data_IF_469342102412
#
_entry.id   IF_469342102412
#
_cell.length_a   1.000
_cell.length_b   1.000
_cell.length_c   1.000
_cell.angle_alpha   90.00
_cell.angle_beta   90.00
_cell.angle_gamma   90.00
#
_symmetry.space_group_name_H-M   'P 1'
#
loop_
_entity.id
_entity.type
_entity.pdbx_description
1 polymer ?
#
# COMPACT_ATOMS: atom_id res chain seq x y z
N UNK A 1 8.22 -10.07 25.26
CA UNK A 1 7.38 -10.62 24.53
C UNK A 1 7.38 -10.80 23.28
N UNK A 2 8.20 -11.00 22.44
CA UNK A 2 8.08 -10.99 20.55
C UNK A 2 7.12 -11.71 20.28
N UNK A 3 6.09 -10.77 19.48
CA UNK A 3 5.00 -10.62 18.88
C UNK A 3 6.34 -11.63 17.13
N UNK A 4 5.98 -12.68 17.38
CA UNK A 4 6.76 -13.21 15.83
C UNK A 4 5.77 -13.02 14.76
N UNK A 5 5.70 -11.79 14.07
CA UNK A 5 4.91 -11.47 12.78
C UNK A 5 4.67 -12.61 11.67
N UNK A 6 4.20 -13.80 12.13
CA UNK A 6 4.30 -14.34 10.93
C UNK A 6 3.00 -14.60 9.55
N UNK A 7 3.09 -14.01 9.01
CA UNK A 7 1.92 -14.22 7.90
C UNK A 7 1.05 -13.12 7.88
N UNK A 8 0.71 -11.95 7.33
CA UNK A 8 -0.10 -11.74 6.82
C UNK A 8 -0.87 -12.11 5.05
N UNK A 9 -1.71 -12.84 5.50
CA UNK A 9 -1.98 -13.54 4.11
C UNK A 9 -3.52 -12.55 3.50
N UNK A 10 -3.03 -11.16 3.47
CA UNK A 10 -3.77 -10.34 2.49
C UNK A 10 -3.20 -8.86 2.19
N UNK A 11 -2.46 -8.90 1.18
CA UNK A 11 -1.53 -7.67 1.06
C UNK A 11 -1.98 -6.30 0.38
N UNK A 12 -2.74 -5.57 0.92
CA UNK A 12 -3.26 -4.73 0.15
C UNK A 12 -4.80 -4.68 -0.16
N UNK A 13 -5.93 -3.93 0.43
CA UNK A 13 -7.40 -3.86 -0.13
C UNK A 13 -7.35 -2.32 -0.63
N UNK A 14 -7.87 -2.46 -1.58
CA UNK A 14 -8.37 -0.76 -2.35
C UNK A 14 -9.47 -0.62 -1.45
N UNK A 15 -9.79 0.81 -0.86
CA UNK A 15 -10.73 1.42 -0.43
C UNK A 15 -11.08 2.12 -2.09
N UNK A 16 -12.40 2.00 -2.48
CA UNK A 16 -13.12 2.82 -3.02
C UNK A 16 -13.45 3.92 -3.22
N UNK A 17 -12.80 4.58 -1.75
CA UNK A 17 -13.76 6.18 -1.40
C UNK A 17 -12.48 6.79 -1.25
N UNK A 18 -11.23 6.52 -1.26
CA UNK A 18 -10.58 7.44 -0.67
C UNK A 18 -9.19 7.54 -1.23
N UNK A 19 -8.61 6.73 -2.14
CA UNK A 19 -7.44 6.27 -3.18
C UNK A 19 -6.80 6.19 -1.76
N UNK A 20 -6.92 5.39 -1.00
CA UNK A 20 -5.68 4.67 -0.13
C UNK A 20 -5.72 3.49 -0.07
N UNK A 21 -4.83 2.90 0.04
CA UNK A 21 -4.35 1.50 0.17
C UNK A 21 -4.83 1.09 1.96
N UNK A 22 -5.30 0.01 1.77
CA UNK A 22 -5.81 -0.75 3.72
C UNK A 22 -5.30 -1.85 3.73
N UNK A 23 -4.73 -2.40 4.80
CA UNK A 23 -4.43 -3.59 5.08
C UNK A 23 -5.25 -4.09 6.64
N UNK A 24 -6.20 -5.30 5.97
CA UNK A 24 -6.78 -5.53 7.35
C UNK A 24 -6.82 -7.78 6.90
N UNK A 25 -6.73 -8.21 8.49
CA UNK A 25 -6.98 -9.68 8.21
C UNK A 25 -8.36 -9.49 8.46
N UNK A 26 -10.15 -9.31 8.09
CA UNK A 26 -11.28 -9.05 8.38
C UNK A 26 -11.41 -8.70 7.02
N UNK A 27 -12.60 -9.59 7.22
CA UNK A 27 -13.50 -9.79 5.28
C UNK A 27 -14.17 -7.89 5.56
N UNK A 28 -14.46 -7.34 4.23
CA UNK A 28 -15.26 -6.00 4.35
C UNK A 28 -15.79 -6.54 2.89
N UNK A 29 -16.95 -6.10 2.47
CA UNK A 29 -17.96 -6.20 1.44
C UNK A 29 -17.11 -4.83 -0.02
N UNK A 30 -16.54 -4.00 1.13
CA UNK A 30 -15.81 -2.44 0.46
C UNK A 30 -14.45 -2.95 -0.23
N UNK A 31 -13.85 -3.93 0.73
CA UNK A 31 -12.56 -4.25 0.15
C UNK A 31 -12.10 -4.74 -0.87
N UNK A 32 -11.38 -4.50 -1.67
CA UNK A 32 -10.98 -5.76 -2.35
C UNK A 32 -9.81 -6.05 -2.54
N UNK A 33 -9.33 -7.12 -2.82
CA UNK A 33 -7.53 -7.24 -2.94
C UNK A 33 -7.09 -6.28 -4.11
N UNK A 34 -5.70 -5.86 -3.59
CA UNK A 34 -5.07 -4.94 -4.44
C UNK A 34 -4.45 -6.45 -5.54
N UNK A 35 -4.79 -6.10 -6.72
CA UNK A 35 -4.00 -6.77 -7.82
C UNK A 35 -3.04 -5.63 -8.76
N UNK A 36 -1.95 -5.64 -9.02
CA UNK A 36 -1.19 -5.00 -9.53
C UNK A 36 -0.33 -5.34 -10.35
N UNK A 37 0.72 -4.66 -11.24
CA UNK A 37 1.80 -5.21 -12.46
C UNK A 37 3.07 -4.35 -12.35
N UNK A 38 3.88 -4.65 -12.89
CA UNK A 38 5.00 -3.33 -12.86
C UNK A 38 4.68 -2.65 -14.19
N UNK A 39 4.98 -1.52 -14.36
CA UNK A 39 5.12 -0.90 -15.54
C UNK A 39 6.19 -0.01 -15.95
N UNK A 40 6.62 0.17 -17.26
CA UNK A 40 7.61 1.09 -17.46
C UNK A 40 7.81 2.80 -17.97
N UNK A 41 8.11 3.48 -16.80
CA UNK A 41 8.48 4.40 -16.68
C UNK A 41 9.14 5.37 -17.38
N UNK A 42 9.19 6.21 -18.05
CA UNK A 42 10.04 6.86 -18.60
C UNK A 42 11.04 7.96 -18.10
N UNK A 43 10.59 8.42 -16.68
CA UNK A 43 11.19 9.09 -15.54
C UNK A 43 11.95 8.52 -14.79
N UNK A 44 12.15 7.45 -14.81
CA UNK A 44 12.81 6.31 -13.98
C UNK A 44 14.25 6.11 -14.19
N UNK A 45 15.13 5.68 -13.18
CA UNK A 45 16.66 5.37 -13.53
C UNK A 45 16.54 4.48 -14.48
N UNK A 46 17.97 4.75 -15.39
CA UNK A 46 18.57 3.47 -16.26
C UNK A 46 18.62 2.51 -15.36
N UNK A 47 18.25 1.23 -15.93
CA UNK A 47 18.26 -0.53 -15.21
C UNK A 47 17.06 -0.22 -14.14
N UNK A 48 16.03 0.71 -13.30
CA UNK A 48 15.03 -0.08 -13.04
C UNK A 48 14.31 1.20 -13.13
N UNK A 49 12.79 0.57 -14.17
CA UNK A 49 11.91 1.54 -15.09
C UNK A 49 10.78 1.28 -14.07
N UNK A 50 10.41 -0.35 -13.65
CA UNK A 50 9.33 -0.41 -12.53
C UNK A 50 8.64 0.49 -12.06
N UNK A 51 7.55 0.84 -12.36
CA UNK A 51 6.32 1.66 -11.46
C UNK A 51 5.43 0.55 -11.53
N UNK A 52 4.44 0.98 -10.12
CA UNK A 52 3.08 0.05 -10.08
C UNK A 52 1.91 0.40 -10.29
N UNK A 53 1.17 -0.49 -11.24
CA UNK A 53 0.00 -0.06 -11.49
C UNK A 53 -1.37 -0.85 -11.00
N UNK A 54 -2.17 -0.21 -10.95
CA UNK A 54 -3.32 -1.21 -10.10
C UNK A 54 -4.35 -1.26 -11.32
N UNK A 55 -5.70 -2.63 -11.65
CA UNK A 55 -6.35 -2.12 -12.20
C UNK A 55 -8.25 -1.89 -10.91
N UNK A 56 -8.47 -0.63 -10.80
CA UNK A 56 -9.84 -0.39 -9.53
C UNK A 56 -11.02 -1.43 -10.94
N UNK A 57 -12.27 -1.33 -10.00
CA UNK A 57 -13.18 -1.93 -10.24
C UNK A 57 -14.22 -0.50 -10.85
N UNK A 58 -13.63 0.49 -11.29
CA UNK A 58 -14.79 1.62 -11.44
C UNK A 58 -15.31 1.10 -13.18
N UNK A 59 -16.10 1.47 -13.04
CA UNK A 59 -16.49 1.10 -14.90
C UNK A 59 -16.61 2.58 -15.76
N UNK A 60 -16.14 2.52 -16.97
CA UNK A 60 -15.10 1.04 -17.25
C UNK A 60 -13.86 0.93 -16.27
N UNK A 61 -13.50 -0.51 -15.83
CA UNK A 61 -11.87 -0.72 -15.34
C UNK A 61 -10.68 0.61 -15.80
N UNK A 62 -10.31 0.68 -14.69
CA UNK A 62 -9.36 1.71 -15.12
C UNK A 62 -8.10 1.78 -14.47
N UNK A 63 -6.98 1.82 -15.26
CA UNK A 63 -5.42 1.55 -15.10
C UNK A 63 -5.03 2.51 -14.23
N UNK A 64 -4.83 2.54 -12.71
CA UNK A 64 -4.34 3.48 -12.17
C UNK A 64 -2.72 3.02 -11.34
N UNK A 65 -1.97 4.69 -11.47
CA UNK A 65 -0.57 4.60 -10.38
C UNK A 65 -0.78 4.08 -9.02
N UNK A 66 0.08 3.29 -8.71
CA UNK A 66 0.09 3.51 -7.01
C UNK A 66 1.44 4.52 -6.73
N UNK A 67 1.02 5.20 -5.89
CA UNK A 67 2.43 6.22 -5.36
C UNK A 67 2.34 6.46 -4.29
N UNK A 68 3.49 6.70 -3.50
CA UNK A 68 4.04 7.19 -1.84
C UNK A 68 3.84 8.77 -2.48
N UNK A 69 2.75 9.48 -1.65
CA UNK A 69 2.86 10.72 -0.96
C UNK A 69 3.75 10.42 -0.35
N UNK A 70 4.82 11.80 -0.48
CA UNK A 70 5.87 12.24 0.15
C UNK A 70 5.82 13.00 1.53
N UNK A 71 4.42 13.95 1.63
CA UNK A 71 4.31 14.33 2.76
C UNK A 71 3.62 14.27 3.48
N UNK A 72 2.93 12.72 3.17
CA UNK A 72 1.92 12.27 4.20
C UNK A 72 2.60 10.57 5.05
N UNK A 73 3.64 10.46 3.73
CA UNK A 73 4.05 8.89 3.54
C UNK A 73 3.30 7.81 3.52
N UNK A 74 2.12 7.96 3.23
CA UNK A 74 0.77 7.14 2.84
C UNK A 74 1.10 6.83 1.24
N UNK A 75 1.26 5.14 1.24
CA UNK A 75 0.29 5.21 -0.61
C UNK A 75 -0.73 5.15 -0.69
N UNK A 76 -0.60 5.38 -2.02
CA UNK A 76 -2.21 5.92 -2.30
C UNK A 76 -2.15 5.49 -4.05
N UNK A 77 -3.47 5.57 -4.74
CA UNK A 77 -3.72 5.09 -5.67
C UNK A 77 -4.41 6.16 -6.78
N UNK A 78 -4.28 6.08 -7.94
CA UNK A 78 -5.01 7.40 -8.74
C UNK A 78 -4.41 7.54 -9.96
N UNK A 79 -4.65 8.21 -10.79
CA UNK A 79 -4.60 8.92 -12.50
C UNK A 79 -3.10 9.25 -12.47
N UNK A 80 -3.20 9.38 -13.48
CA UNK A 80 -1.70 9.85 -13.78
C UNK A 80 -1.23 11.34 -13.30
N UNK A 81 -2.63 12.01 -13.64
CA UNK A 81 -2.43 13.69 -12.89
C UNK A 81 -2.24 13.58 -11.25
N UNK A 82 -2.61 12.56 -10.57
CA UNK A 82 -2.88 12.34 -9.26
C UNK A 82 -1.42 12.17 -8.93
N UNK A 83 -0.95 11.35 -9.59
CA UNK A 83 0.38 10.89 -9.26
C UNK A 83 1.50 11.69 -9.58
N UNK A 84 1.27 13.14 -10.38
CA UNK A 84 2.33 13.99 -10.81
C UNK A 84 2.90 14.62 -9.01
N UNK A 85 3.88 14.41 -9.04
CA UNK A 85 4.94 15.39 -7.63
C UNK A 85 5.33 13.92 -6.95
N UNK A 86 4.46 12.89 -6.62
CA UNK A 86 4.54 11.84 -5.97
C UNK A 86 5.56 10.64 -6.37
N UNK A 87 6.01 9.63 -5.41
CA UNK A 87 6.98 8.88 -5.87
C UNK A 87 6.58 7.59 -6.24
N UNK A 88 6.38 7.46 -7.65
CA UNK A 88 5.31 6.65 -8.48
C UNK A 88 6.66 5.04 -8.42
N UNK A 89 7.90 5.04 -7.77
CA UNK A 89 8.85 4.07 -8.09
C UNK A 89 10.08 4.68 -7.62
N UNK A 90 11.09 3.75 -7.94
CA UNK A 90 11.10 2.36 -8.71
C UNK A 90 10.45 1.17 -7.63
N UNK A 91 9.79 0.93 -8.27
CA UNK A 91 8.82 -0.53 -7.44
C UNK A 91 9.88 -1.90 -8.02
N UNK A 92 10.06 -2.65 -7.54
CA UNK A 92 10.87 -3.74 -7.92
C UNK A 92 10.40 -5.00 -6.44
N UNK A 93 11.04 -5.69 -6.51
CA UNK A 93 11.51 -7.28 -6.03
C UNK A 93 12.69 -7.33 -5.31
N UNK A 94 12.35 -7.85 -4.12
CA UNK A 94 13.75 -8.57 -3.36
C UNK A 94 14.31 -9.66 -4.67
N UNK A 95 15.92 -10.03 -4.63
CA UNK A 95 16.42 -10.74 -5.08
C UNK A 95 15.83 -12.37 -5.05
N UNK A 96 15.36 -12.82 -3.98
CA UNK A 96 14.69 -13.61 -4.04
C UNK A 96 12.97 -14.13 -5.08
N UNK A 97 12.86 -12.69 -5.37
CA UNK A 97 11.57 -12.36 -5.96
C UNK A 97 9.92 -12.56 -4.97
N UNK A 98 10.00 -12.83 -3.68
CA UNK A 98 9.66 -12.81 -2.55
C UNK A 98 8.44 -11.44 -2.34
N UNK A 99 9.32 -10.84 -2.22
CA UNK A 99 9.23 -9.38 -1.56
C UNK A 99 8.90 -8.25 -2.27
N UNK A 100 7.94 -7.38 -2.12
CA UNK A 100 7.74 -5.89 -3.15
C UNK A 100 9.07 -4.49 -2.36
N UNK A 101 9.64 -3.89 -2.76
CA UNK A 101 10.82 -2.62 -2.33
C UNK A 101 10.15 -1.62 -3.12
N UNK A 102 10.48 -0.49 -2.34
CA UNK A 102 10.54 0.93 -2.99
C UNK A 102 11.40 1.54 -3.19
N UNK A 103 12.04 2.28 -4.35
CA UNK A 103 13.54 2.64 -3.87
C UNK A 103 14.98 2.00 -3.51
N UNK A 104 14.59 0.74 -4.00
CA UNK A 104 15.47 -0.39 -3.64
C UNK A 104 15.67 -1.22 -1.99
N UNK A 105 14.82 -0.80 -1.46
CA UNK A 105 14.57 -1.53 0.12
C UNK A 105 13.03 -1.87 0.41
N UNK A 106 12.89 -2.15 1.91
CA UNK A 106 11.45 -2.49 2.36
C UNK A 106 11.55 -1.67 3.60
N UNK A 107 11.54 -0.31 3.24
CA UNK A 107 11.09 0.23 4.30
C UNK A 107 8.68 0.31 4.57
N UNK A 108 8.40 -0.47 4.62
CA UNK A 108 6.93 -0.72 4.43
C UNK A 108 6.32 -0.57 6.16
N UNK A 109 5.51 0.34 6.71
CA UNK A 109 4.45 0.08 7.94
C UNK A 109 3.17 -0.01 7.49
N UNK A 110 2.45 -0.49 8.28
CA UNK A 110 1.35 -0.73 8.51
C UNK A 110 0.78 0.30 9.40
N UNK A 111 0.27 1.45 9.55
CA UNK A 111 -0.45 2.61 10.39
C UNK A 111 -1.51 2.76 10.70
N UNK A 112 -2.38 2.54 11.62
CA UNK A 112 -3.25 3.04 12.03
C UNK A 112 -3.61 4.21 12.79
N UNK A 113 -4.00 5.54 12.12
CA UNK A 113 -4.22 6.95 12.42
C UNK A 113 -5.25 6.94 13.76
N UNK A 114 -5.06 8.23 14.36
CA UNK A 114 -6.02 8.29 15.26
C UNK A 114 -7.57 8.75 14.93
N UNK A 115 -8.55 7.76 14.87
CA UNK A 115 -9.96 7.43 14.11
C UNK A 115 -10.37 7.05 12.79
N UNK A 116 -9.25 5.92 12.52
CA UNK A 116 -9.82 4.98 11.74
C UNK A 116 -10.55 3.88 12.08
N UNK A 117 -10.84 3.75 13.23
CA UNK A 117 -12.22 2.87 13.67
C UNK A 117 -13.28 3.43 12.80
N UNK A 118 -13.50 4.59 12.95
CA UNK A 118 -14.81 5.17 11.82
C UNK A 118 -14.86 4.87 10.47
N UNK A 119 -13.65 5.11 10.01
CA UNK A 119 -13.11 4.26 8.84
C UNK A 119 -13.28 2.91 8.57
N UNK A 120 -13.01 2.30 9.53
CA UNK A 120 -13.13 0.47 10.00
C UNK A 120 -14.86 0.75 9.36
N UNK A 121 -15.75 1.18 10.45
CA UNK A 121 -17.04 0.41 10.43
C UNK A 121 -17.33 1.43 8.93
N UNK A 122 -17.18 2.03 8.58
CA UNK A 122 -18.06 2.75 7.04
C UNK A 122 -17.07 2.13 6.15
N UNK A 123 -16.47 1.46 6.28
CA UNK A 123 -15.71 0.17 5.28
C UNK A 123 -16.55 -1.28 5.65
N UNK A 124 -17.59 -1.49 7.00
CA UNK A 124 -17.59 -2.67 6.77
C UNK A 124 -16.76 -3.59 7.69
N UNK A 125 -15.69 -3.32 8.25
CA UNK A 125 -14.96 -4.23 8.52
C UNK A 125 -15.18 -4.57 9.77
N UNK A 126 -14.77 -5.86 10.29
CA UNK A 126 -15.70 -6.87 11.66
C UNK A 126 -15.22 -6.51 12.70
N UNK A 127 -13.98 -5.97 12.64
CA UNK A 127 -12.68 -5.87 13.53
C UNK A 127 -12.01 -4.19 13.48
N UNK A 128 -13.28 -3.35 13.69
CA UNK A 128 -12.68 -1.60 13.67
C UNK A 128 -10.96 -1.63 14.04
N UNK A 129 -10.33 -1.89 15.01
CA UNK A 129 -9.30 -2.28 14.52
C UNK A 129 -8.07 -3.27 14.01
N UNK A 130 -8.58 -3.89 13.25
CA UNK A 130 -8.32 -4.53 12.22
C UNK A 130 -7.77 -3.78 11.39
N UNK A 131 -8.26 -2.59 10.72
CA UNK A 131 -8.11 -1.63 9.67
C UNK A 131 -6.88 -0.99 9.98
N UNK A 132 -5.88 -1.34 9.01
CA UNK A 132 -5.03 -0.36 9.21
C UNK A 132 -4.42 0.54 7.18
N UNK A 133 -3.60 0.87 7.00
CA UNK A 133 -3.45 1.81 6.08
C UNK A 133 -1.98 1.28 6.05
N UNK A 134 -1.39 1.40 4.11
CA UNK A 134 0.45 0.83 3.77
C UNK A 134 0.90 2.27 3.70
N UNK A 135 1.92 2.41 4.17
CA UNK A 135 2.65 3.81 4.64
C UNK A 135 4.02 2.92 4.15
N UNK A 136 5.04 3.94 3.84
CA UNK A 136 6.70 3.84 3.45
C UNK A 136 7.62 5.07 4.33
N UNK A 137 8.27 4.47 5.19
CA UNK A 137 9.36 4.94 5.83
C UNK A 137 10.66 5.53 4.94
N UNK A 138 10.34 6.39 4.62
CA UNK A 138 11.46 6.86 3.12
C UNK A 138 13.12 6.88 4.02
N UNK A 139 12.69 7.56 4.78
CA UNK A 139 14.15 8.04 5.40
C UNK A 139 14.70 7.51 6.77
N UNK A 140 13.99 5.96 7.22
CA UNK A 140 14.33 5.59 8.35
C UNK A 140 14.20 6.13 9.50
N UNK A 141 13.38 7.21 9.60
CA UNK A 141 12.97 7.77 10.48
C UNK A 141 11.93 7.95 11.02
N UNK A 142 10.51 6.99 11.30
CA UNK A 142 9.35 6.60 11.66
C UNK A 142 8.57 7.66 10.99
N UNK A 143 8.80 8.26 9.47
CA UNK A 143 7.75 8.84 8.98
C UNK A 143 6.90 10.65 9.13
N UNK A 144 7.25 11.02 10.09
CA UNK A 144 6.61 12.06 11.27
C UNK A 144 4.99 11.88 11.86
N UNK A 145 4.87 10.81 12.02
CA UNK A 145 3.42 10.26 12.07
C UNK A 145 2.76 11.02 13.14
N UNK A 146 1.26 11.09 13.17
CA UNK A 146 1.11 12.23 13.96
C UNK A 146 1.01 11.04 15.67
N UNK A 147 1.04 11.97 16.59
CA UNK A 147 0.42 11.33 18.39
C UNK A 147 -0.61 10.62 18.13
N UNK A 148 0.00 9.41 18.80
CA UNK A 148 -1.17 8.29 19.12
C UNK A 148 -1.58 7.76 17.40
N UNK A 149 -0.92 7.57 16.72
CA UNK A 149 -0.35 6.42 15.49
C UNK A 149 -0.39 5.05 15.99
N UNK A 150 -0.68 4.53 15.94
CA UNK A 150 0.16 2.91 15.98
C UNK A 150 0.93 2.47 14.53
N UNK A 151 1.61 1.64 14.56
CA UNK A 151 2.75 1.43 14.00
C UNK A 151 3.03 0.34 14.08
N UNK A 152 2.97 -0.27 12.66
CA UNK A 152 4.04 -1.86 12.64
C UNK A 152 4.72 -2.08 11.79
N UNK A 153 5.98 -2.29 11.89
CA UNK A 153 7.00 -2.54 10.73
C UNK A 153 6.56 -3.76 9.95
N UNK A 154 6.38 -4.06 8.87
CA UNK A 154 5.97 -5.24 8.05
C UNK A 154 6.93 -5.46 6.34
N UNK A 155 6.43 -6.46 6.09
CA UNK A 155 7.13 -6.82 4.67
C UNK A 155 6.19 -7.07 3.89
N UNK A 156 6.28 -6.50 2.63
CA UNK A 156 5.24 -6.69 1.26
C UNK A 156 5.02 -8.10 0.77
N UNK A 157 4.82 -9.18 0.65
CA UNK A 157 5.00 -10.19 -0.12
C UNK A 157 4.46 -9.98 -1.34
N UNK A 158 4.62 -11.05 -2.40
CA UNK A 158 3.42 -11.37 -3.09
C UNK A 158 3.26 -12.76 -3.47
N UNK A 159 2.14 -12.67 -3.41
CA UNK A 159 1.15 -13.70 -3.77
C UNK A 159 0.95 -14.03 -5.09
N UNK A 160 0.98 -15.61 -5.75
CA UNK A 160 0.33 -15.49 -6.96
C UNK A 160 -1.43 -15.03 -6.83
N UNK A 161 -2.19 -14.27 -7.50
CA UNK A 161 -3.42 -14.31 -7.63
C UNK A 161 -4.17 -15.68 -8.48
N UNK A 162 -4.76 -16.47 -7.26
CA UNK A 162 -5.39 -17.65 -7.87
C UNK A 162 -6.65 -17.17 -9.09
N UNK A 163 -6.25 -17.44 -9.88
CA UNK A 163 -7.20 -17.48 -11.17
C UNK A 163 -8.47 -18.21 -11.13
#
# INVERSE_FOLDING_TARGET
MNLNASYVNQIGVLGSVSQQIYITKSASPQLVPLNGSFYRHSDFSPGNTSGFVTITGETPPTLRWVYLDPQTHELRWGGKQDSEGNICGPFDWTQDEERITLQGWEGWMAVRLPGDEKVAEELGVENVHGLWRLFFDQNDDGADLPEGAEVLEITVKRTVAES
#
